data_IF_316776230401
#
_entry.id   IF_316776230401
#
_cell.length_a   1.000
_cell.length_b   1.000
_cell.length_c   1.000
_cell.angle_alpha   90.00
_cell.angle_beta   90.00
_cell.angle_gamma   90.00
#
_symmetry.space_group_name_H-M   'P 1'
#
loop_
_entity.id
_entity.type
_entity.pdbx_description
1 polymer ?
#
# COMPACT_ATOMS: atom_id res chain seq x y z
N UNK A 1 12.37 4.36 -5.93
CA UNK A 1 12.56 5.52 -6.31
C UNK A 1 11.66 6.88 -6.18
N UNK A 2 11.40 8.10 -5.96
CA UNK A 2 9.94 8.46 -5.71
C UNK A 2 8.98 8.20 -6.32
N UNK A 3 7.72 8.00 -6.10
CA UNK A 3 6.23 7.87 -6.77
C UNK A 3 6.30 9.07 -8.14
N UNK A 4 6.57 8.75 -9.24
CA UNK A 4 6.61 9.61 -10.29
C UNK A 4 4.88 10.04 -10.39
N UNK A 5 4.29 9.20 -10.72
CA UNK A 5 2.16 9.20 -11.23
C UNK A 5 2.15 9.78 -10.18
N UNK A 6 1.69 11.49 -10.50
CA UNK A 6 0.55 12.19 -9.55
C UNK A 6 -0.59 11.05 -8.85
N UNK A 7 -1.10 10.45 -9.67
CA UNK A 7 -2.72 9.69 -9.77
C UNK A 7 -1.99 8.63 -8.35
N UNK A 8 -1.29 7.55 -8.89
CA UNK A 8 -0.52 7.18 -8.10
C UNK A 8 -0.49 7.75 -6.32
N UNK A 9 0.60 8.29 -6.18
CA UNK A 9 0.48 9.71 -5.46
C UNK A 9 0.01 9.90 -4.54
N UNK A 10 -1.31 10.28 -5.41
CA UNK A 10 -2.62 10.51 -4.74
C UNK A 10 -3.65 9.46 -3.91
N UNK A 11 -3.55 8.19 -4.47
CA UNK A 11 -3.73 6.90 -4.32
C UNK A 11 -3.01 6.34 -2.96
N UNK A 12 -2.04 6.42 -3.20
CA UNK A 12 -0.99 6.30 -1.91
C UNK A 12 -1.12 7.11 -0.68
N UNK A 13 -1.12 8.55 -0.96
CA UNK A 13 -1.95 9.12 0.64
C UNK A 13 -2.83 9.21 1.22
N UNK A 14 -4.13 8.58 -0.34
CA UNK A 14 -5.37 8.18 0.54
C UNK A 14 -5.44 7.10 1.47
N UNK A 15 -4.13 5.77 0.54
CA UNK A 15 -3.91 4.83 1.14
C UNK A 15 -3.44 5.18 3.08
N UNK A 16 -2.18 5.84 2.78
CA UNK A 16 -1.78 6.24 4.35
C UNK A 16 -2.69 6.72 5.09
N UNK A 17 -3.56 7.49 4.79
CA UNK A 17 -4.55 8.12 5.87
C UNK A 17 -6.00 7.11 6.00
N UNK A 18 -5.94 6.71 5.27
CA UNK A 18 -7.39 5.43 5.76
C UNK A 18 -6.63 4.46 6.20
N UNK A 19 -5.32 3.93 6.42
CA UNK A 19 -4.32 2.96 7.45
C UNK A 19 -4.35 3.54 8.98
N UNK A 20 -4.13 5.41 8.78
CA UNK A 20 -4.06 6.02 10.37
C UNK A 20 -5.40 5.89 10.60
N UNK A 21 -6.40 5.76 9.84
CA UNK A 21 -8.17 5.88 11.06
C UNK A 21 -8.25 4.83 10.89
N UNK A 22 -7.78 3.36 10.95
CA UNK A 22 -8.05 1.98 10.84
C UNK A 22 -9.08 1.54 9.71
N UNK A 23 -9.28 2.10 8.65
CA UNK A 23 -10.19 1.85 7.95
C UNK A 23 -9.37 1.33 6.73
N UNK A 24 -9.06 -0.25 7.62
CA UNK A 24 -8.07 -1.32 6.43
C UNK A 24 -8.25 -1.75 5.13
N UNK A 25 -9.63 -1.74 4.94
CA UNK A 25 -10.22 -2.14 3.45
C UNK A 25 -9.97 -1.33 2.98
N UNK A 26 -10.29 -0.05 3.17
CA UNK A 26 -10.32 0.98 1.90
C UNK A 26 -8.92 1.81 1.83
N UNK A 27 -7.84 1.38 3.01
CA UNK A 27 -6.20 1.48 2.70
C UNK A 27 -5.36 0.52 1.68
N UNK A 28 -6.07 -0.83 1.85
CA UNK A 28 -5.67 -1.41 0.73
C UNK A 28 -6.39 -1.43 -0.49
N UNK A 29 -7.56 -1.08 -0.83
CA UNK A 29 -7.98 -0.56 -1.48
C UNK A 29 -6.71 0.08 -2.64
N UNK A 30 -7.28 1.31 -1.91
CA UNK A 30 -5.81 2.29 -2.39
C UNK A 30 -4.91 2.34 -2.75
N UNK A 31 -3.84 1.40 -2.15
CA UNK A 31 -2.86 0.70 -2.06
C UNK A 31 -2.67 0.46 -3.31
N UNK A 32 -3.30 -0.65 -3.44
CA UNK A 32 -3.34 -1.74 -4.74
C UNK A 32 -4.03 -0.98 -5.83
N UNK A 33 -4.60 0.02 -6.12
CA UNK A 33 -4.75 0.85 -6.96
C UNK A 33 -3.57 1.76 -7.21
N UNK A 34 -2.41 1.79 -6.41
CA UNK A 34 -1.52 2.67 -6.96
C UNK A 34 -0.53 2.15 -7.52
N UNK A 35 -0.69 0.95 -6.86
CA UNK A 35 0.63 0.01 -7.61
C UNK A 35 0.41 -0.76 -8.75
N UNK A 36 -0.89 -0.57 -9.25
CA UNK A 36 -1.63 -0.93 -10.50
C UNK A 36 -0.86 0.11 -11.10
N UNK A 37 -0.90 1.55 -11.00
CA UNK A 37 -0.51 2.66 -11.84
C UNK A 37 1.18 2.60 -11.83
N UNK A 38 2.18 2.50 -10.79
CA UNK A 38 3.19 2.42 -10.36
C UNK A 38 3.40 1.34 -9.39
N UNK A 39 4.25 0.50 -10.10
CA UNK A 39 5.14 -0.31 -9.01
C UNK A 39 5.54 0.30 -8.12
N UNK A 40 6.31 0.72 -6.95
CA UNK A 40 7.16 1.03 -5.75
C UNK A 40 6.86 0.52 -4.30
N UNK A 41 8.36 0.10 -4.25
CA UNK A 41 8.82 -0.35 -3.13
C UNK A 41 8.18 0.24 -1.61
N UNK A 42 7.89 1.66 -1.73
CA UNK A 42 7.50 2.09 -0.49
C UNK A 42 5.67 2.02 -0.65
N UNK A 43 4.95 1.55 -1.15
CA UNK A 43 3.71 1.33 -1.47
C UNK A 43 3.74 0.05 -1.07
N UNK A 44 4.16 -0.87 -1.79
CA UNK A 44 4.46 -2.21 -1.12
C UNK A 44 4.61 -2.29 0.34
N UNK A 45 5.38 -1.59 0.75
CA UNK A 45 5.91 -1.77 2.12
C UNK A 45 4.92 -1.21 3.41
N UNK A 46 4.38 0.11 2.46
CA UNK A 46 3.00 0.31 3.14
C UNK A 46 1.73 -0.52 3.19
N UNK A 47 1.09 -1.17 2.13
CA UNK A 47 0.06 -2.16 2.30
C UNK A 47 0.92 -3.32 2.69
N UNK A 48 2.06 -4.31 2.53
CA UNK A 48 2.16 -5.23 3.58
C UNK A 48 2.20 -4.80 5.00
N UNK A 49 2.40 -3.50 6.01
CA UNK A 49 1.81 -2.90 6.90
C UNK A 49 0.57 -3.44 7.48
N UNK A 50 -0.24 -2.88 6.51
CA UNK A 50 -1.85 -2.68 6.92
C UNK A 50 -2.40 -3.84 6.59
N UNK A 51 -2.09 -5.04 5.67
CA UNK A 51 -2.32 -6.44 5.74
C UNK A 51 -1.54 -7.15 6.96
N UNK A 52 -0.84 -7.03 7.98
CA UNK A 52 0.12 -7.17 9.07
C UNK A 52 -1.00 -6.81 10.19
N UNK A 53 -1.27 -5.78 10.02
CA UNK A 53 -2.49 -5.08 11.23
C UNK A 53 -4.32 -5.65 10.85
N UNK A 54 -3.95 -6.07 9.68
CA UNK A 54 -5.50 -7.17 9.05
C UNK A 54 -5.46 -8.24 9.85
N UNK A 55 -4.40 -9.00 10.09
CA UNK A 55 -4.30 -10.37 10.53
C UNK A 55 -3.68 -11.27 9.18
N UNK A 56 -3.76 -10.25 7.75
CA UNK A 56 -2.96 -11.20 6.62
C UNK A 56 -2.16 -11.41 6.72
N UNK A 57 -1.19 -12.01 7.25
CA UNK A 57 0.41 -12.33 7.34
C UNK A 57 0.78 -12.87 5.90
N UNK A 58 0.46 -13.57 5.66
CA UNK A 58 0.56 -14.56 3.79
C UNK A 58 0.81 -13.19 3.04
N UNK A 59 -0.34 -12.22 3.24
CA UNK A 59 -0.43 -10.85 1.77
C UNK A 59 0.71 -10.02 2.30
N UNK A 60 1.11 -9.74 3.91
CA UNK A 60 2.19 -8.92 3.90
C UNK A 60 3.39 -9.58 3.64
N UNK A 61 3.99 -10.64 4.08
CA UNK A 61 5.02 -11.26 3.76
C UNK A 61 5.03 -11.27 2.21
N UNK A 62 4.25 -11.32 1.19
CA UNK A 62 4.19 -11.24 -0.19
C UNK A 62 4.55 -9.87 -0.24
N UNK A 63 4.38 -9.04 -0.34
CA UNK A 63 4.58 -7.40 -0.26
C UNK A 63 5.66 -6.95 0.10
N UNK A 64 5.90 -7.64 1.14
CA UNK A 64 7.63 -7.32 1.94
C UNK A 64 8.65 -7.87 0.90
N UNK A 65 8.46 -8.95 0.18
CA UNK A 65 9.32 -9.61 -0.58
C UNK A 65 9.62 -9.00 -1.88
N UNK A 66 8.31 -8.28 -2.27
CA UNK A 66 8.52 -6.55 -3.41
C UNK A 66 8.83 -6.03 -3.25
N UNK A 67 9.68 -5.56 -1.89
CA UNK A 67 10.41 -4.80 -1.43
C UNK A 67 12.02 -4.70 -2.39
N UNK A 68 12.83 -5.47 -2.20
CA UNK A 68 13.77 -5.83 -2.61
C UNK A 68 14.00 -6.12 -4.12
#
# INVERSE_FOLDING_TARGET
MPIESLEAKELFLKGIANAQQGKIQQAIDDLTKALEIEEDYEIYFLRGNVFGVNGDIDKAIEDYNSTI
#
